data_IF_002165174389
#
_entry.id   IF_002165174389
#
_cell.length_a   1.000
_cell.length_b   1.000
_cell.length_c   1.000
_cell.angle_alpha   90.00
_cell.angle_beta   90.00
_cell.angle_gamma   90.00
#
_symmetry.space_group_name_H-M   'P 1'
#
loop_
_entity.id
_entity.type
_entity.pdbx_description
1 polymer ?
#
# COMPACT_ATOMS: atom_id res chain seq x y z
N UNK A 1 -25.07 13.23 25.67
CA UNK A 1 -23.54 12.71 25.55
C UNK A 1 -23.31 11.84 24.33
N UNK A 2 -22.16 12.66 23.64
CA UNK A 2 -21.56 11.28 22.48
C UNK A 2 -20.36 10.62 23.83
N UNK A 3 -21.15 9.25 23.25
CA UNK A 3 -19.90 8.25 23.98
C UNK A 3 -18.91 8.52 23.41
N UNK A 4 -17.92 8.14 24.59
CA UNK A 4 -16.69 8.32 24.57
C UNK A 4 -15.60 7.08 24.08
N UNK A 5 -15.38 7.28 22.62
CA UNK A 5 -14.52 5.93 21.47
C UNK A 5 -13.86 5.35 22.47
N UNK A 6 -13.64 4.10 22.38
CA UNK A 6 -12.57 3.09 22.77
C UNK A 6 -12.11 2.56 21.50
N UNK A 7 -11.44 1.45 21.71
CA UNK A 7 -11.01 0.68 20.67
C UNK A 7 -11.63 -0.36 20.39
N UNK A 8 -12.38 -0.56 21.35
CA UNK A 8 -12.91 -1.94 21.55
C UNK A 8 -14.53 -1.71 21.28
N UNK A 9 -14.87 -0.08 21.22
CA UNK A 9 -16.62 0.15 21.12
C UNK A 9 -17.32 -0.01 20.23
N UNK A 10 -16.19 -0.25 18.90
CA UNK A 10 -17.20 -0.92 17.77
C UNK A 10 -17.52 -2.73 17.52
N UNK A 11 -17.24 -3.16 18.42
CA UNK A 11 -17.29 -4.39 18.33
C UNK A 11 -18.80 -4.54 19.09
N UNK A 12 -19.67 -3.69 20.05
CA UNK A 12 -21.28 -3.19 20.49
C UNK A 12 -22.10 -2.77 19.11
N UNK A 13 -21.16 -2.41 17.78
CA UNK A 13 -22.08 -1.78 16.97
C UNK A 13 -22.46 -3.03 15.76
N UNK A 14 -23.32 -2.94 15.06
CA UNK A 14 -23.68 -3.62 13.59
C UNK A 14 -22.20 -3.57 12.50
N UNK A 15 -21.30 -4.23 12.52
CA UNK A 15 -20.08 -4.48 11.30
C UNK A 15 -20.39 -5.91 10.52
N UNK A 16 -20.51 -5.54 9.01
CA UNK A 16 -20.44 -6.92 8.21
C UNK A 16 -19.26 -6.90 7.81
N UNK A 17 -19.03 -8.14 6.98
CA UNK A 17 -17.65 -8.87 6.71
C UNK A 17 -16.61 -9.04 7.87
N UNK A 18 -17.17 -9.29 8.94
CA UNK A 18 -16.23 -9.55 10.25
C UNK A 18 -16.63 -10.94 10.23
N UNK A 19 -15.52 -12.25 10.20
CA UNK A 19 -15.64 -13.35 10.52
C UNK A 19 -16.40 -13.59 11.72
N UNK A 20 -17.46 -14.52 11.74
CA UNK A 20 -18.07 -15.00 13.01
C UNK A 20 -17.76 -16.69 13.53
N UNK A 21 -17.03 -17.17 11.83
CA UNK A 21 -17.25 -18.39 12.00
C UNK A 21 -15.44 -18.91 11.98
N UNK A 22 -14.48 -17.99 13.02
CA UNK A 22 -13.23 -18.66 13.76
C UNK A 22 -13.79 -19.56 15.11
N UNK A 23 -12.82 -21.18 14.49
CA UNK A 23 -13.18 -21.99 15.64
C UNK A 23 -13.27 -22.45 17.43
N UNK A 24 -12.28 -21.27 17.54
CA UNK A 24 -11.38 -21.11 18.58
C UNK A 24 -11.73 -19.77 18.85
N UNK A 25 -12.54 -18.90 19.57
CA UNK A 25 -12.59 -17.54 19.76
C UNK A 25 -11.66 -16.96 20.82
N UNK A 26 -10.89 -17.82 21.61
CA UNK A 26 -10.18 -17.86 22.61
C UNK A 26 -8.67 -17.98 21.87
N UNK A 27 -8.74 -18.64 20.74
CA UNK A 27 -7.80 -18.75 20.17
C UNK A 27 -6.96 -16.98 19.36
N UNK A 28 -8.33 -16.87 18.87
CA UNK A 28 -8.65 -15.36 18.37
C UNK A 28 -8.05 -14.77 19.31
N UNK A 29 -8.67 -14.47 20.72
CA UNK A 29 -8.50 -13.62 22.07
C UNK A 29 -7.15 -13.88 21.67
N UNK A 30 -6.06 -14.39 22.41
CA UNK A 30 -4.78 -14.87 22.34
C UNK A 30 -3.94 -14.12 21.52
N UNK A 31 -4.22 -14.03 20.25
CA UNK A 31 -3.77 -13.16 18.88
C UNK A 31 -3.97 -12.07 18.85
N UNK A 32 -5.16 -11.68 19.38
CA UNK A 32 -5.72 -9.94 19.85
C UNK A 32 -4.74 -10.04 20.88
N UNK A 33 -4.40 -10.50 21.72
CA UNK A 33 -3.19 -9.86 22.70
C UNK A 33 -2.27 -9.92 22.55
N UNK A 34 -1.64 -10.82 21.59
CA UNK A 34 -0.36 -11.24 20.91
C UNK A 34 -0.22 -9.34 20.65
N UNK A 35 -0.87 -9.19 19.42
CA UNK A 35 -0.55 -8.41 18.46
C UNK A 35 -0.23 -6.91 19.37
N UNK A 36 -1.35 -6.85 20.15
CA UNK A 36 -1.45 -5.39 21.17
C UNK A 36 -0.28 -4.98 21.59
N UNK A 37 1.00 -6.20 22.04
CA UNK A 37 2.23 -5.97 22.66
C UNK A 37 2.91 -5.91 21.32
N UNK A 38 2.41 -5.83 20.45
CA UNK A 38 4.00 -5.77 19.12
C UNK A 38 4.10 -4.04 18.56
N UNK A 39 5.45 -3.65 18.54
CA UNK A 39 5.18 -2.37 17.24
C UNK A 39 4.48 -2.13 16.77
N UNK A 40 3.92 -0.69 16.64
CA UNK A 40 3.12 -0.39 15.44
C UNK A 40 3.72 -0.37 13.77
N UNK A 41 2.92 -0.48 13.08
CA UNK A 41 3.52 -0.20 12.12
C UNK A 41 4.08 1.35 11.30
N UNK A 42 3.27 2.11 11.98
CA UNK A 42 3.78 3.60 11.61
C UNK A 42 3.44 4.12 13.08
N UNK A 43 4.26 5.24 13.30
CA UNK A 43 4.40 6.44 14.24
C UNK A 43 3.56 7.45 13.89
N UNK A 44 2.53 7.65 15.21
CA UNK A 44 1.62 8.64 15.16
C UNK A 44 2.02 10.48 14.63
N UNK A 45 3.49 10.83 14.68
CA UNK A 45 3.78 11.79 13.63
C UNK A 45 3.71 11.72 12.31
N UNK A 46 3.67 10.36 11.45
CA UNK A 46 3.71 10.29 10.53
C UNK A 46 2.00 10.19 10.11
N UNK A 47 1.47 9.73 10.24
CA UNK A 47 -0.17 9.99 10.63
C UNK A 47 -0.46 11.51 10.75
N UNK A 48 -0.36 12.45 11.05
CA UNK A 48 -0.32 13.46 11.32
C UNK A 48 0.23 14.45 10.16
N UNK A 49 1.35 14.46 9.59
CA UNK A 49 2.32 14.48 8.48
C UNK A 49 0.93 14.40 6.69
N UNK A 50 0.88 13.39 7.19
CA UNK A 50 -0.19 12.67 6.14
C UNK A 50 -1.58 13.58 6.01
N UNK A 51 -1.93 13.59 7.42
CA UNK A 51 -3.37 14.64 7.42
C UNK A 51 -3.43 15.80 7.40
N UNK A 52 -2.10 16.57 7.34
CA UNK A 52 -1.81 17.72 6.80
C UNK A 52 -1.86 17.89 4.94
N UNK A 53 -0.71 17.29 4.64
CA UNK A 53 -0.62 16.44 3.44
C UNK A 53 -2.21 16.66 2.55
N UNK A 54 -2.98 16.11 3.21
CA UNK A 54 -4.53 15.59 2.53
C UNK A 54 -5.46 16.88 2.86
N UNK A 55 -4.75 17.91 3.71
CA UNK A 55 -5.17 19.28 4.07
C UNK A 55 -5.19 20.13 2.59
N UNK A 56 -3.67 19.57 2.14
CA UNK A 56 -3.38 20.44 1.08
C UNK A 56 -4.25 19.96 -0.23
N UNK A 57 -4.33 18.82 -0.30
CA UNK A 57 -4.83 17.89 -1.52
C UNK A 57 -6.08 18.72 -1.28
N UNK A 58 -7.19 18.63 -0.26
CA UNK A 58 -8.41 19.28 -0.10
C UNK A 58 -8.75 20.43 -0.65
N UNK A 59 -7.71 21.24 -0.18
CA UNK A 59 -7.51 22.70 -0.53
C UNK A 59 -6.85 23.11 -1.67
N UNK A 60 -7.06 21.94 -2.97
CA UNK A 60 -6.43 21.94 -4.40
C UNK A 60 -5.18 22.35 -4.04
N UNK A 61 -4.35 22.26 -3.77
CA UNK A 61 -2.95 22.71 -3.45
C UNK A 61 -1.92 21.39 -3.98
N UNK A 62 -2.33 20.53 -3.65
CA UNK A 62 -1.46 18.97 -4.22
C UNK A 62 -2.72 17.94 -4.88
N UNK A 63 -2.24 17.31 -5.34
CA UNK A 63 -3.00 15.70 -5.87
C UNK A 63 -2.49 14.33 -5.09
N UNK A 64 -3.42 13.68 -5.19
CA UNK A 64 -3.40 12.81 -4.22
C UNK A 64 -3.10 10.99 -5.30
N UNK A 65 -2.48 11.04 -5.52
CA UNK A 65 -1.73 9.29 -5.76
C UNK A 65 -1.98 8.11 -4.96
N UNK A 66 -3.16 7.17 -5.07
CA UNK A 66 -2.98 5.93 -4.72
C UNK A 66 -3.55 4.58 -5.07
N UNK A 67 -2.28 4.09 -4.97
CA UNK A 67 -2.63 2.40 -5.72
C UNK A 67 -1.62 1.38 -5.01
N UNK A 68 -1.56 0.48 -5.66
CA UNK A 68 -1.23 -0.99 -5.35
C UNK A 68 -1.78 -2.06 -5.48
N UNK A 69 -1.80 -3.22 -4.84
CA UNK A 69 -2.32 -4.81 -4.77
C UNK A 69 -4.16 -4.19 -4.54
N UNK A 70 -4.77 -5.16 -5.37
CA UNK A 70 -5.92 -5.27 -4.91
C UNK A 70 -6.21 -6.25 -3.64
N UNK A 71 -6.25 -7.07 -3.39
CA UNK A 71 -5.15 -7.48 -1.98
C UNK A 71 -3.90 -8.01 -1.89
N UNK A 72 -3.01 -8.09 -1.24
CA UNK A 72 -1.88 -8.68 -1.16
C UNK A 72 -1.86 -10.24 -0.53
N UNK A 73 -1.23 -11.13 -0.89
CA UNK A 73 -0.80 -12.69 -0.52
C UNK A 73 0.66 -12.70 -0.15
N UNK A 74 0.20 -13.87 0.96
CA UNK A 74 1.59 -14.43 1.84
C UNK A 74 1.90 -15.26 0.12
N UNK A 75 1.60 -15.56 -0.51
CA UNK A 75 2.50 -16.43 -1.67
C UNK A 75 3.37 -15.26 -2.65
N UNK A 76 2.75 -14.24 -2.65
CA UNK A 76 3.59 -13.05 -3.63
C UNK A 76 4.15 -12.15 -3.03
N UNK A 77 5.06 -12.42 -2.03
CA UNK A 77 5.42 -11.97 -0.69
C UNK A 77 6.98 -11.98 -1.22
N UNK A 78 7.39 -11.72 -2.00
CA UNK A 78 8.78 -11.40 -3.00
C UNK A 78 9.38 -9.63 -2.66
N UNK A 79 10.41 -9.64 -2.38
CA UNK A 79 11.16 -7.87 -2.83
C UNK A 79 11.02 -7.72 -3.93
N UNK A 80 11.07 -8.48 -5.14
CA UNK A 80 11.02 -7.85 -6.37
C UNK A 80 9.39 -7.27 -6.89
N UNK A 81 8.58 -7.68 -6.33
CA UNK A 81 6.64 -6.86 -6.78
C UNK A 81 6.98 -5.59 -5.79
N UNK A 82 7.07 -6.03 -4.58
CA UNK A 82 7.41 -4.77 -3.59
C UNK A 82 8.21 -3.45 -4.30
N UNK A 83 9.02 -3.65 -5.21
CA UNK A 83 10.13 -3.00 -5.72
C UNK A 83 9.83 -2.57 -6.82
N UNK A 84 8.61 -2.73 -7.83
CA UNK A 84 8.04 -3.32 -9.01
C UNK A 84 6.87 -2.27 -8.61
N UNK A 85 6.53 -2.53 -7.76
CA UNK A 85 5.15 -1.63 -7.45
C UNK A 85 5.26 -0.20 -6.90
N UNK A 86 6.49 -0.29 -5.86
CA UNK A 86 6.76 0.84 -5.28
C UNK A 86 7.54 1.84 -6.69
N UNK A 87 8.46 1.15 -7.87
CA UNK A 87 8.67 1.79 -9.23
C UNK A 87 7.47 2.36 -9.77
N UNK A 88 6.28 1.80 -10.11
CA UNK A 88 5.47 1.90 -10.70
C UNK A 88 4.50 3.13 -9.73
N UNK A 89 4.42 3.45 -8.87
CA UNK A 89 3.59 4.61 -8.04
C UNK A 89 4.82 5.69 -8.09
N UNK A 90 5.83 5.52 -7.86
CA UNK A 90 6.92 6.77 -8.26
C UNK A 90 6.94 7.29 -10.07
N UNK A 91 7.23 6.26 -10.83
CA UNK A 91 6.97 7.04 -12.03
C UNK A 91 5.75 7.61 -12.00
N UNK A 92 4.58 7.35 -11.92
CA UNK A 92 3.09 8.05 -12.16
C UNK A 92 3.13 9.26 -11.10
N UNK A 93 4.02 9.43 -10.06
CA UNK A 93 4.33 10.13 -9.20
C UNK A 93 4.61 11.00 -9.66
N UNK A 94 5.96 11.48 -10.63
CA UNK A 94 6.54 11.71 -11.34
C UNK A 94 5.94 12.75 -12.23
N UNK A 95 5.36 12.06 -13.39
CA UNK A 95 4.86 12.28 -14.56
C UNK A 95 3.49 12.87 -14.27
N UNK A 96 2.96 12.83 -12.82
CA UNK A 96 1.13 13.50 -12.30
C UNK A 96 1.96 14.90 -11.92
N UNK A 97 3.18 14.98 -11.17
CA UNK A 97 3.43 16.13 -10.39
C UNK A 97 4.01 17.21 -11.51
N UNK A 98 4.62 16.52 -13.10
CA UNK A 98 5.24 17.51 -14.02
C UNK A 98 3.96 18.21 -14.53
N UNK A 99 2.85 17.15 -15.28
CA UNK A 99 1.98 17.76 -15.62
C UNK A 99 0.68 18.56 -14.86
N UNK A 100 0.39 18.57 -13.66
CA UNK A 100 -0.11 18.94 -12.96
C UNK A 100 0.25 20.50 -12.27
N UNK A 101 1.57 20.54 -12.05
CA UNK A 101 2.66 21.64 -11.70
C UNK A 101 2.46 21.37 -10.17
N UNK A 102 2.08 20.50 -9.40
CA UNK A 102 1.71 20.53 -7.89
C UNK A 102 2.39 19.47 -7.19
N UNK A 103 2.60 19.39 -6.27
CA UNK A 103 3.27 18.19 -4.85
C UNK A 103 1.92 17.19 -5.45
N UNK A 104 2.64 15.83 -5.19
CA UNK A 104 1.69 14.51 -5.10
C UNK A 104 1.71 13.70 -3.88
N UNK A 105 0.82 13.27 -3.63
CA UNK A 105 0.92 12.90 -2.34
C UNK A 105 0.45 11.41 -2.49
N UNK A 106 1.71 11.14 -2.05
CA UNK A 106 1.55 8.84 -2.34
C UNK A 106 1.37 8.10 -1.58
N UNK A 107 0.19 7.72 -1.95
CA UNK A 107 -0.43 6.55 -0.73
C UNK A 107 0.15 4.92 -1.62
N UNK A 108 0.13 4.19 -0.74
CA UNK A 108 0.44 2.76 -1.27
C UNK A 108 -0.80 2.15 -0.76
N UNK A 109 -1.30 1.25 -1.84
CA UNK A 109 -2.26 -0.16 -1.02
C UNK A 109 -0.98 -1.37 -1.15
N UNK A 110 -0.49 -1.37 0.77
CA UNK A 110 0.53 -2.35 0.42
C UNK A 110 0.18 -2.05 2.43
N UNK A 111 1.66 -3.05 2.64
CA UNK A 111 1.76 -3.50 3.86
C UNK A 111 0.34 -3.59 4.82
N UNK A 112 -0.22 -4.02 4.12
CA UNK A 112 -1.57 -4.42 5.20
C UNK A 112 -3.20 -4.73 4.11
N UNK A 113 -3.23 -4.75 3.10
CA UNK A 113 -4.00 -4.65 2.03
C UNK A 113 -4.77 -6.50 1.82
N UNK A 114 -4.28 -7.22 3.01
CA UNK A 114 -4.67 -8.23 3.15
C UNK A 114 -6.86 -8.95 2.78
N UNK A 115 -7.34 -8.44 3.87
CA UNK A 115 -8.46 -8.87 3.84
C UNK A 115 -9.76 -8.24 2.64
N UNK A 116 -10.29 -9.31 2.37
CA UNK A 116 -11.11 -8.93 1.10
C UNK A 116 -12.69 -8.74 1.65
N UNK A 117 -13.48 -7.83 1.38
CA UNK A 117 -14.92 -8.02 1.38
C UNK A 117 -15.81 -9.10 0.62
N UNK A 118 -16.31 -9.94 0.66
CA UNK A 118 -17.35 -10.35 0.01
C UNK A 118 -18.78 -10.37 -0.37
N UNK A 119 -19.39 -10.82 -1.10
CA UNK A 119 -20.78 -10.72 -1.40
C UNK A 119 -21.56 -11.86 -1.13
N UNK A 120 -21.05 -12.93 -0.37
CA UNK A 120 -21.58 -14.03 -0.14
C UNK A 120 -20.24 -14.74 0.74
N UNK A 121 -20.71 -15.40 1.89
CA UNK A 121 -20.22 -15.94 3.02
C UNK A 121 -19.43 -17.58 2.68
N UNK A 122 -20.02 -17.88 1.70
CA UNK A 122 -19.95 -19.20 1.57
C UNK A 122 -20.05 -18.83 0.08
N UNK A 123 -18.76 -20.27 -1.08
CA UNK A 123 -18.79 -20.85 -1.78
C UNK A 123 -18.86 -22.10 -2.35
N UNK A 124 -19.67 -22.13 -3.54
CA UNK A 124 -20.09 -23.36 -4.30
C UNK A 124 -19.66 -23.72 -5.61
N UNK A 125 -18.62 -25.15 -5.55
CA UNK A 125 -17.93 -25.44 -6.73
C UNK A 125 -18.18 -27.05 -6.86
N UNK A 126 -18.52 -27.22 -7.82
CA UNK A 126 -18.89 -28.79 -7.82
C UNK A 126 -19.81 -29.59 -7.12
N UNK A 127 -20.68 -28.88 -6.04
CA UNK A 127 -21.57 -29.48 -5.57
C UNK A 127 -21.17 -29.50 -4.01
N UNK A 128 -19.70 -28.91 -3.91
CA UNK A 128 -19.25 -28.43 -2.64
C UNK A 128 -19.45 -27.58 -1.95
N UNK A 129 -19.99 -27.09 -0.76
CA UNK A 129 -19.87 -25.54 -0.16
C UNK A 129 -19.07 -25.27 0.54
N UNK A 130 -17.89 -24.59 0.57
CA UNK A 130 -17.48 -23.67 1.66
C UNK A 130 -17.18 -22.31 1.89
N UNK A 131 -16.72 -21.89 3.40
CA UNK A 131 -16.53 -20.42 3.13
C UNK A 131 -15.42 -19.93 2.19
N UNK A 132 -16.29 -18.59 1.47
CA UNK A 132 -15.58 -17.85 0.84
C UNK A 132 -14.06 -17.37 1.18
N UNK A 133 -13.31 -17.49 0.39
CA UNK A 133 -12.06 -16.84 0.55
C UNK A 133 -12.24 -15.35 1.13
N UNK A 134 -11.58 -14.95 1.99
CA UNK A 134 -11.92 -13.72 2.44
C UNK A 134 -10.71 -12.66 2.80
N UNK A 135 -9.52 -13.17 1.92
CA UNK A 135 -8.05 -12.30 2.09
C UNK A 135 -6.86 -13.04 3.35
N UNK A 136 -5.69 -12.86 2.80
CA UNK A 136 -4.84 -13.99 3.04
C UNK A 136 -4.97 -14.01 4.92
N UNK A 137 -5.36 -12.49 5.19
CA UNK A 137 -4.68 -12.78 6.90
C UNK A 137 -6.53 -13.35 7.55
N UNK A 138 -7.52 -13.83 7.24
CA UNK A 138 -8.21 -14.59 7.38
C UNK A 138 -7.89 -15.84 7.23
N UNK A 139 -7.90 -16.43 5.75
CA UNK A 139 -7.98 -17.91 5.45
C UNK A 139 -7.65 -17.95 4.30
N UNK A 140 -7.31 -19.28 3.72
CA UNK A 140 -6.60 -19.80 2.61
C UNK A 140 -7.43 -19.81 1.25
N UNK A 141 -6.98 -19.23 -0.38
CA UNK A 141 -7.41 -19.22 -1.11
C UNK A 141 -7.84 -20.89 -1.88
N UNK A 142 -6.89 -21.60 -1.49
CA UNK A 142 -7.14 -23.04 -1.81
C UNK A 142 -8.73 -24.01 -1.15
N UNK A 143 -9.24 -24.18 -2.48
CA UNK A 143 -10.84 -24.26 -2.45
C UNK A 143 -10.09 -25.84 -1.28
N UNK A 144 -10.58 -25.80 -0.34
CA UNK A 144 -10.46 -27.13 0.49
C UNK A 144 -10.87 -26.68 2.29
N UNK A 145 -11.45 -27.97 2.94
CA UNK A 145 -12.12 -27.00 4.07
C UNK A 145 -11.11 -26.62 5.09
N UNK A 146 -10.28 -26.82 4.99
CA UNK A 146 -8.81 -26.46 6.29
C UNK A 146 -8.29 -25.34 5.80
N UNK A 147 -8.14 -25.36 4.10
CA UNK A 147 -7.66 -23.50 4.07
C UNK A 147 -8.51 -22.90 3.81
N UNK A 148 -10.10 -22.99 3.76
CA UNK A 148 -11.28 -22.37 4.12
C UNK A 148 -12.00 -21.54 5.32
N UNK A 149 -11.54 -22.65 6.37
CA UNK A 149 -11.40 -22.04 7.74
C UNK A 149 -10.33 -21.26 8.13
N UNK A 150 -11.00 -19.70 8.62
CA UNK A 150 -10.79 -19.27 9.52
C UNK A 150 -9.60 -19.12 10.44
N UNK A 151 -8.19 -19.10 10.32
CA UNK A 151 -6.96 -19.02 10.96
C UNK A 151 -6.97 -17.41 11.57
N UNK A 152 -6.94 -17.54 13.38
CA UNK A 152 -6.26 -16.78 14.07
C UNK A 152 -4.49 -16.23 13.75
N UNK A 153 -4.26 -16.88 13.71
CA UNK A 153 -2.47 -17.35 13.54
C UNK A 153 -2.59 -16.50 12.33
N UNK A 154 -2.81 -16.02 10.94
CA UNK A 154 -2.98 -15.48 9.94
C UNK A 154 -2.94 -14.18 10.23
N UNK A 155 -3.26 -13.26 11.56
CA UNK A 155 -3.67 -11.79 11.68
C UNK A 155 -1.67 -11.76 11.94
N UNK A 156 -1.08 -12.47 12.93
CA UNK A 156 0.14 -12.37 13.23
C UNK A 156 1.33 -12.68 11.85
N UNK A 157 1.21 -13.34 10.77
CA UNK A 157 1.38 -13.47 9.62
C UNK A 157 1.62 -12.43 8.97
N UNK A 158 -0.17 -11.75 8.82
CA UNK A 158 -0.13 -10.72 8.19
C UNK A 158 0.59 -9.42 8.52
N UNK A 159 0.43 -9.43 9.96
CA UNK A 159 1.46 -7.91 10.21
C UNK A 159 3.39 -8.16 10.65
N UNK A 160 3.58 -9.50 10.43
CA UNK A 160 4.92 -9.79 10.32
C UNK A 160 5.32 -9.71 8.79
N UNK A 161 4.48 -9.73 7.74
CA UNK A 161 4.58 -9.80 6.13
C UNK A 161 4.64 -8.08 5.76
N UNK A 162 3.44 -7.52 6.75
CA UNK A 162 3.41 -5.72 7.15
C UNK A 162 4.42 -5.02 7.20
N UNK A 163 5.25 -5.21 8.22
CA UNK A 163 6.14 -4.61 8.97
C UNK A 163 7.41 -4.80 8.13
N UNK A 164 7.56 -6.05 7.30
CA UNK A 164 8.70 -6.44 6.36
C UNK A 164 8.47 -5.25 4.97
N UNK A 165 7.60 -5.85 4.37
CA UNK A 165 7.10 -4.66 3.40
C UNK A 165 7.57 -3.11 3.45
N UNK A 166 6.98 -2.82 4.69
CA UNK A 166 7.10 -1.33 4.75
C UNK A 166 8.31 -0.63 5.29
N UNK A 167 9.23 -1.51 5.85
CA UNK A 167 10.66 -1.79 6.40
C UNK A 167 11.51 -1.33 5.49
N UNK A 168 11.25 -1.68 3.63
CA UNK A 168 11.47 -2.45 2.87
C UNK A 168 11.39 -0.98 2.38
N UNK A 169 9.80 -0.15 2.20
CA UNK A 169 9.90 0.90 1.15
C UNK A 169 9.98 1.65 2.17
N UNK A 170 10.39 2.12 3.08
CA UNK A 170 11.53 3.03 3.79
C UNK A 170 12.60 3.17 3.30
N UNK A 171 13.25 1.71 3.16
CA UNK A 171 14.26 1.64 2.52
C UNK A 171 14.44 2.31 1.10
N UNK A 172 13.77 1.72 0.62
CA UNK A 172 13.79 2.37 -0.97
C UNK A 172 13.35 4.17 -1.00
N UNK A 173 12.16 4.41 -0.28
CA UNK A 173 12.16 5.77 -0.29
C UNK A 173 13.46 7.03 0.28
N UNK A 174 14.16 6.31 1.35
CA UNK A 174 14.79 7.38 1.92
C UNK A 174 16.71 6.69 1.38
N UNK A 175 16.69 5.75 0.94
CA UNK A 175 18.06 5.03 0.31
C UNK A 175 18.53 5.27 -1.08
N UNK A 176 17.91 6.72 -1.78
CA UNK A 176 17.82 7.35 -2.74
C UNK A 176 17.45 6.21 -3.86
N UNK A 177 16.62 5.07 -4.02
CA UNK A 177 16.33 4.30 -4.79
C UNK A 177 14.87 5.34 -5.54
N UNK A 178 14.06 5.99 -5.09
CA UNK A 178 13.75 7.21 -5.12
C UNK A 178 13.88 8.28 -6.32
N UNK A 179 15.42 8.50 -6.00
CA UNK A 179 15.52 9.61 -6.62
C UNK A 179 15.06 9.92 -8.06
N UNK A 180 14.67 10.95 -8.35
CA UNK A 180 14.23 11.79 -9.70
C UNK A 180 14.78 11.54 -10.95
N UNK A 181 16.40 10.82 -10.93
CA UNK A 181 17.26 10.39 -11.96
C UNK A 181 16.78 9.11 -12.20
N UNK A 182 16.46 7.85 -11.08
CA UNK A 182 15.96 7.05 -11.11
C UNK A 182 14.86 6.37 -11.73
N UNK A 183 13.97 7.54 -11.22
CA UNK A 183 12.37 7.28 -11.99
C UNK A 183 12.55 7.63 -13.42
N UNK A 184 13.48 8.92 -14.00
CA UNK A 184 13.46 9.11 -15.17
C UNK A 184 13.91 7.12 -16.24
N UNK A 185 15.11 6.96 -15.71
CA UNK A 185 15.46 5.79 -16.17
C UNK A 185 14.23 4.46 -15.93
N UNK A 186 13.52 4.61 -15.42
CA UNK A 186 12.78 3.23 -15.52
C UNK A 186 11.00 3.78 -16.05
N UNK A 187 10.95 5.00 -16.46
CA UNK A 187 10.33 5.78 -17.13
C UNK A 187 10.65 5.35 -18.82
N UNK A 188 11.93 5.40 -19.16
CA UNK A 188 11.96 5.41 -20.52
C UNK A 188 12.47 3.67 -20.77
N UNK A 189 12.66 2.81 -19.80
CA UNK A 189 12.22 1.19 -20.14
C UNK A 189 11.32 0.89 -20.44
N UNK A 190 9.86 1.35 -19.45
CA UNK A 190 8.62 1.23 -19.90
C UNK A 190 8.35 1.55 -21.02
N UNK A 191 8.70 2.37 -21.63
CA UNK A 191 7.70 2.94 -22.60
C UNK A 191 8.59 3.00 -24.18
N UNK A 192 9.56 1.81 -24.22
CA UNK A 192 10.33 1.80 -25.53
C UNK A 192 9.62 0.54 -26.66
N UNK A 193 8.91 -0.30 -26.02
CA UNK A 193 8.37 -1.25 -26.54
C UNK A 193 6.78 -1.01 -26.81
N UNK A 194 6.25 0.62 -25.84
CA UNK A 194 4.49 0.76 -26.00
C UNK A 194 4.16 1.51 -27.62
N UNK A 195 3.09 1.19 -28.15
CA UNK A 195 3.01 2.22 -29.24
C UNK A 195 2.29 3.45 -29.24
N UNK A 196 2.14 3.69 -27.45
CA UNK A 196 2.38 5.13 -27.18
C UNK A 196 3.55 5.53 -26.98
N UNK A 197 4.36 4.64 -27.54
CA UNK A 197 6.02 5.14 -27.03
C UNK A 197 6.36 6.38 -27.36
N UNK A 198 6.42 6.66 -28.30
CA UNK A 198 6.36 8.30 -28.42
C UNK A 198 6.05 9.36 -27.95
N UNK A 199 4.50 9.46 -27.40
CA UNK A 199 3.84 10.51 -26.59
C UNK A 199 4.09 10.55 -25.20
N UNK A 200 4.75 9.08 -24.88
CA UNK A 200 5.10 9.47 -23.44
C UNK A 200 7.43 9.81 -23.30
N UNK A 201 7.59 9.51 -24.24
CA UNK A 201 9.51 9.83 -24.96
C UNK A 201 8.81 11.13 -24.14
N UNK A 202 8.33 11.77 -24.95
CA UNK A 202 7.77 13.79 -25.54
C UNK A 202 8.12 14.02 -24.01
N UNK A 203 7.09 13.43 -22.79
CA UNK A 203 6.91 13.64 -21.32
C UNK A 203 8.16 13.65 -20.19
N UNK A 204 8.21 12.83 -20.89
CA UNK A 204 9.95 11.97 -20.23
C UNK A 204 11.33 13.55 -20.42
N UNK A 205 11.39 13.00 -21.94
CA UNK A 205 12.76 13.96 -22.11
C UNK A 205 12.27 15.98 -21.61
N UNK A 206 11.10 16.22 -21.62
CA UNK A 206 10.64 17.50 -20.61
C UNK A 206 10.76 17.49 -19.47
N UNK A 207 10.27 15.77 -18.60
CA UNK A 207 10.81 16.26 -17.38
C UNK A 207 12.52 15.99 -17.36
N UNK A 208 13.39 15.36 -18.12
CA UNK A 208 14.83 15.28 -18.06
C UNK A 208 15.40 16.74 -17.75
N UNK A 209 14.55 17.46 -18.79
CA UNK A 209 15.15 18.91 -19.07
C UNK A 209 15.04 19.61 -18.18
N UNK A 210 13.82 19.66 -17.46
CA UNK A 210 13.38 20.26 -16.34
C UNK A 210 14.47 20.20 -15.23
N UNK A 211 14.54 19.20 -14.51
CA UNK A 211 15.72 17.97 -13.90
C UNK A 211 16.96 19.11 -14.25
N UNK A 212 17.62 18.97 -15.33
CA UNK A 212 18.91 19.56 -15.66
C UNK A 212 18.60 20.68 -15.37
N UNK A 213 17.69 21.15 -15.84
CA UNK A 213 17.40 23.19 -15.10
C UNK A 213 17.26 23.80 -13.92
N UNK A 214 16.89 22.73 -13.10
CA UNK A 214 17.32 22.52 -11.69
C UNK A 214 18.22 22.41 -11.10
N UNK A 215 19.02 21.23 -11.67
CA UNK A 215 20.67 20.90 -11.46
C UNK A 215 21.84 22.67 -11.91
N UNK A 216 21.08 23.10 -12.42
CA UNK A 216 21.81 23.93 -13.18
C UNK A 216 21.58 25.07 -12.58
N UNK A 217 20.75 25.23 -11.81
CA UNK A 217 20.49 26.39 -10.86
C UNK A 217 20.74 26.05 -9.85
N UNK A 218 21.75 24.84 -9.12
CA UNK A 218 21.67 24.73 -8.16
C UNK A 218 21.17 23.77 -7.29
N UNK A 219 20.01 23.32 -7.22
CA UNK A 219 18.90 22.60 -6.84
C UNK A 219 19.17 21.40 -7.03
N UNK A 220 19.76 20.15 -6.08
CA UNK A 220 20.32 19.07 -6.13
C UNK A 220 19.72 18.61 -5.06
N UNK A 221 19.88 16.86 -5.58
CA UNK A 221 19.26 16.35 -3.89
C UNK A 221 19.80 16.27 -3.45
N UNK A 222 21.10 17.15 -2.99
CA UNK A 222 22.28 17.46 -1.64
C UNK A 222 21.30 18.58 -1.50
N UNK A 223 21.23 19.27 -1.98
CA UNK A 223 21.03 20.90 -1.49
C UNK A 223 19.31 21.06 -1.04
N UNK A 224 18.37 20.48 -2.08
CA UNK A 224 16.84 19.86 -1.82
C UNK A 224 16.30 18.79 -1.56
N UNK A 225 16.67 18.57 -0.03
CA UNK A 225 16.77 16.55 -0.28
C UNK A 225 14.81 16.16 -0.01
N UNK A 226 13.99 16.86 -0.31
CA UNK A 226 12.82 16.76 -0.71
C UNK A 226 12.55 16.42 -2.46
N UNK A 227 14.15 16.33 -2.83
CA UNK A 227 14.31 15.52 -4.15
C UNK A 227 14.89 14.14 -4.41
N UNK A 228 14.94 13.70 -3.15
CA UNK A 228 15.02 12.27 -2.72
C UNK A 228 14.01 11.32 -2.53
N UNK A 229 12.80 11.85 -2.44
CA UNK A 229 11.62 11.53 -1.66
C UNK A 229 10.25 11.40 -2.79
#
# INVERSE_FOLDING_TARGET
MREKWTPDGWRARPAKHIPADYPDPEALRRVEQQLRSYPPLVFAGEARNLKAALADVAAGKAFLLQGGDCAESFKEFHPDNIRDTFRTLMAMAVVLTFAASRPVVKIGRLAGQFAKPRSEQTETIDGVTLPSYRGDNINGMEFTPESRTPDPERLVKAYSQSAATLNLIRAFANGGYADLHNVHRWMVGFVADSPQGKRYREIADRISEAIDFMEACGITPESVPRMKQ
#
